data_IF_610476837458
#
_entry.id   IF_610476837458
#
_cell.length_a   1.000
_cell.length_b   1.000
_cell.length_c   1.000
_cell.angle_alpha   90.00
_cell.angle_beta   90.00
_cell.angle_gamma   90.00
#
_symmetry.space_group_name_H-M   'P 1'
#
loop_
_entity.id
_entity.type
_entity.pdbx_description
1 polymer ?
#
# COMPACT_ATOMS: atom_id res chain seq x y z
N UNK A 1 -11.96 32.65 -37.83
CA UNK A 1 -12.68 32.11 -37.03
C UNK A 1 -12.39 32.70 -35.58
N UNK A 2 -13.32 32.98 -34.61
CA UNK A 2 -12.67 33.80 -33.42
C UNK A 2 -11.89 32.67 -32.56
N UNK A 3 -10.38 33.37 -31.55
CA UNK A 3 -10.19 32.62 -31.03
C UNK A 3 -11.06 31.82 -29.68
N UNK A 4 -12.26 32.54 -29.46
CA UNK A 4 -13.33 31.61 -28.12
C UNK A 4 -13.98 30.10 -29.13
N UNK A 5 -14.14 30.54 -30.63
CA UNK A 5 -14.34 29.26 -31.18
C UNK A 5 -13.29 28.11 -31.34
N UNK A 6 -11.85 28.59 -31.71
CA UNK A 6 -10.83 27.68 -31.27
C UNK A 6 -10.75 26.81 -30.28
N UNK A 7 -10.64 27.92 -29.09
CA UNK A 7 -10.82 27.19 -27.29
C UNK A 7 -11.81 26.47 -27.53
N UNK A 8 -12.92 26.73 -27.53
CA UNK A 8 -13.94 25.72 -27.49
C UNK A 8 -14.15 24.19 -27.99
N UNK A 9 -13.56 24.36 -29.33
CA UNK A 9 -13.28 23.34 -30.62
C UNK A 9 -11.90 22.42 -29.90
N UNK A 10 -10.95 22.90 -29.21
CA UNK A 10 -9.66 22.19 -28.38
C UNK A 10 -9.52 22.08 -27.33
N UNK A 11 -11.21 22.30 -26.54
CA UNK A 11 -11.62 21.79 -25.37
C UNK A 11 -12.48 20.92 -25.59
N UNK A 12 -13.27 20.67 -26.63
CA UNK A 12 -14.28 19.54 -26.94
C UNK A 12 -13.41 18.28 -27.45
N UNK A 13 -12.23 18.28 -28.06
CA UNK A 13 -11.73 17.69 -29.05
C UNK A 13 -10.72 16.98 -27.76
N UNK A 14 -10.05 17.71 -26.46
CA UNK A 14 -9.25 17.24 -25.89
C UNK A 14 -10.38 16.71 -24.92
N UNK A 15 -11.54 16.52 -24.13
CA UNK A 15 -12.45 15.91 -23.76
C UNK A 15 -12.63 14.43 -24.26
N UNK A 16 -13.09 15.00 -25.03
CA UNK A 16 -13.28 13.60 -26.32
C UNK A 16 -12.04 12.51 -26.42
N UNK A 17 -10.99 12.79 -26.64
CA UNK A 17 -9.75 12.46 -26.42
C UNK A 17 -9.93 11.70 -24.98
N UNK A 18 -9.30 12.40 -23.63
CA UNK A 18 -9.52 11.73 -22.07
C UNK A 18 -10.57 10.93 -21.92
N UNK A 19 -11.72 11.15 -22.48
CA UNK A 19 -13.06 10.27 -22.23
C UNK A 19 -12.94 8.84 -22.89
N UNK A 20 -12.39 8.61 -24.39
CA UNK A 20 -11.92 7.92 -24.92
C UNK A 20 -10.83 6.79 -24.36
N UNK A 21 -9.71 7.93 -23.71
CA UNK A 21 -9.15 6.38 -23.58
C UNK A 21 -8.94 6.19 -22.10
N UNK A 22 -9.45 7.32 -21.16
CA UNK A 22 -10.38 6.61 -20.36
C UNK A 22 -11.38 5.63 -20.47
N UNK A 23 -12.48 5.49 -21.24
CA UNK A 23 -12.93 4.54 -21.99
C UNK A 23 -11.93 3.08 -21.91
N UNK A 24 -11.54 3.49 -23.11
CA UNK A 24 -10.50 2.14 -22.92
C UNK A 24 -9.68 1.35 -22.24
N UNK A 25 -8.66 2.13 -21.10
CA UNK A 25 -8.89 2.10 -19.62
C UNK A 25 -9.44 1.20 -18.59
N UNK A 26 -10.89 1.43 -18.47
CA UNK A 26 -11.77 0.45 -17.66
C UNK A 26 -12.25 -0.31 -18.52
N UNK A 27 -12.46 -0.34 -19.73
CA UNK A 27 -12.66 -2.00 -20.36
C UNK A 27 -12.42 -2.69 -19.82
N UNK A 28 -11.06 -3.18 -19.58
CA UNK A 28 -10.67 -4.38 -18.62
C UNK A 28 -11.48 -5.10 -17.49
N UNK A 29 -11.45 -3.78 -16.86
CA UNK A 29 -12.13 -3.54 -15.05
C UNK A 29 -13.69 -4.28 -15.26
N UNK A 30 -14.45 -3.40 -16.89
CA UNK A 30 -15.87 -3.39 -16.76
C UNK A 30 -15.74 -5.21 -17.65
N UNK A 31 -15.06 -5.59 -17.98
CA UNK A 31 -14.94 -6.99 -18.62
C UNK A 31 -14.91 -8.13 -17.39
N UNK A 32 -14.05 -7.78 -16.66
CA UNK A 32 -13.62 -8.05 -15.00
C UNK A 32 -15.28 -8.58 -14.37
N UNK A 33 -15.72 -7.08 -14.33
CA UNK A 33 -16.90 -7.25 -13.38
C UNK A 33 -18.23 -7.76 -14.22
N UNK A 34 -18.43 -7.85 -15.52
CA UNK A 34 -19.30 -8.01 -16.16
C UNK A 34 -18.96 -9.86 -15.69
N UNK A 35 -17.67 -10.31 -15.92
CA UNK A 35 -17.66 -12.05 -16.22
C UNK A 35 -17.89 -12.88 -14.73
N UNK A 36 -17.55 -11.65 -14.04
CA UNK A 36 -17.79 -12.75 -12.48
C UNK A 36 -19.15 -12.79 -12.62
N UNK A 37 -20.26 -12.78 -12.73
CA UNK A 37 -21.97 -13.02 -13.06
C UNK A 37 -21.79 -13.75 -14.07
N UNK A 38 -20.86 -13.96 -14.88
CA UNK A 38 -21.18 -15.41 -16.64
C UNK A 38 -21.23 -16.51 -15.28
N UNK A 39 -21.79 -17.64 -15.81
CA UNK A 39 -21.50 -18.91 -15.76
C UNK A 39 -19.95 -19.58 -16.41
N UNK A 40 -19.72 -20.34 -15.62
CA UNK A 40 -18.19 -20.63 -16.04
C UNK A 40 -17.87 -21.16 -17.09
N UNK A 41 -18.59 -21.80 -17.70
CA UNK A 41 -18.63 -22.50 -19.18
C UNK A 41 -18.54 -21.00 -20.15
N UNK A 42 -19.19 -19.99 -20.26
CA UNK A 42 -19.38 -18.27 -20.80
C UNK A 42 -18.11 -18.01 -20.44
N UNK A 43 -17.16 -18.05 -19.59
CA UNK A 43 -16.36 -17.32 -19.38
C UNK A 43 -15.37 -17.16 -20.33
N UNK A 44 -14.72 -18.26 -20.84
CA UNK A 44 -13.75 -18.52 -21.52
C UNK A 44 -14.48 -18.41 -23.38
N UNK A 45 -15.74 -19.39 -23.69
CA UNK A 45 -16.34 -19.05 -24.66
C UNK A 45 -16.02 -17.62 -25.78
N UNK A 46 -16.22 -17.37 -25.53
CA UNK A 46 -16.27 -16.06 -25.90
C UNK A 46 -15.41 -15.22 -25.80
N UNK A 47 -14.26 -15.53 -25.57
CA UNK A 47 -12.64 -15.00 -24.58
C UNK A 47 -12.24 -14.74 -26.00
N UNK A 48 -12.35 -15.49 -27.30
CA UNK A 48 -11.45 -15.42 -28.84
C UNK A 48 -11.91 -14.57 -29.55
N UNK A 49 -13.59 -14.17 -29.18
CA UNK A 49 -13.95 -13.13 -30.29
C UNK A 49 -14.39 -11.74 -29.66
N UNK A 50 -13.75 -10.54 -30.23
CA UNK A 50 -14.75 -9.61 -29.84
C UNK A 50 -16.05 -9.38 -30.20
N UNK A 51 -17.29 -9.36 -29.43
CA UNK A 51 -18.89 -9.18 -29.67
C UNK A 51 -19.46 -8.69 -28.92
N UNK A 52 -20.58 -8.19 -28.89
CA UNK A 52 -21.52 -7.65 -27.81
C UNK A 52 -21.16 -8.58 -26.61
N UNK A 53 -21.95 -10.38 -26.99
CA UNK A 53 -21.29 -11.72 -26.12
C UNK A 53 -20.60 -11.46 -25.25
N UNK A 54 -19.26 -11.13 -25.93
CA UNK A 54 -18.26 -10.76 -24.87
C UNK A 54 -18.50 -9.53 -23.83
N UNK A 55 -18.84 -8.62 -24.16
CA UNK A 55 -19.20 -7.30 -23.43
C UNK A 55 -20.50 -7.69 -22.32
N UNK A 56 -21.51 -8.02 -22.68
CA UNK A 56 -22.67 -8.04 -21.94
C UNK A 56 -22.79 -9.94 -21.85
N UNK A 57 -23.13 -10.41 -20.56
CA UNK A 57 -23.41 -11.88 -19.79
C UNK A 57 -24.65 -11.93 -20.59
N UNK A 58 -24.91 -13.20 -21.33
CA UNK A 58 -26.40 -13.63 -21.74
C UNK A 58 -26.94 -14.27 -20.94
N UNK A 59 -26.39 -14.73 -19.48
CA UNK A 59 -26.52 -14.99 -18.52
C UNK A 59 -26.32 -14.41 -17.29
N UNK A 60 -26.89 -14.51 -16.18
CA UNK A 60 -26.64 -13.64 -14.70
C UNK A 60 -26.52 -14.64 -14.34
N UNK A 61 -25.39 -14.87 -13.28
CA UNK A 61 -25.33 -15.94 -12.35
C UNK A 61 -24.24 -15.62 -11.04
N UNK A 62 -24.81 -16.30 -10.06
CA UNK A 62 -23.86 -15.82 -8.68
C UNK A 62 -23.14 -16.71 -8.16
N UNK A 63 -23.19 -17.65 -8.77
CA UNK A 63 -23.12 -19.26 -8.51
C UNK A 63 -21.13 -19.07 -7.81
N UNK A 64 -20.68 -17.96 -9.15
CA UNK A 64 -19.10 -18.24 -8.85
C UNK A 64 -18.55 -17.57 -7.35
N UNK A 65 -19.49 -16.45 -7.29
CA UNK A 65 -19.52 -15.94 -5.63
C UNK A 65 -19.89 -17.24 -4.70
N UNK A 66 -20.85 -17.64 -4.76
CA UNK A 66 -21.00 -18.83 -3.76
C UNK A 66 -20.38 -20.49 -3.48
N UNK A 67 -19.67 -20.43 -4.42
CA UNK A 67 -18.34 -21.16 -4.54
C UNK A 67 -16.98 -20.39 -4.08
N UNK A 68 -17.26 -19.18 -4.36
CA UNK A 68 -15.98 -18.92 -3.47
C UNK A 68 -15.97 -18.35 -2.10
N UNK A 69 -17.34 -18.21 -1.72
CA UNK A 69 -17.45 -18.03 -0.80
C UNK A 69 -17.37 -19.17 0.09
N UNK A 70 -18.12 -20.24 -0.03
CA UNK A 70 -18.15 -21.41 0.31
C UNK A 70 -16.54 -22.04 0.40
N UNK A 71 -15.64 -21.82 -0.52
CA UNK A 71 -14.07 -22.09 -0.51
C UNK A 71 -13.05 -21.64 1.36
N UNK A 72 -12.09 -22.39 1.06
CA UNK A 72 -11.57 -21.23 1.73
C UNK A 72 -10.51 -19.97 1.76
N UNK A 73 -11.50 -19.56 0.48
CA UNK A 73 -11.12 -17.90 -0.23
C UNK A 73 -11.43 -17.26 1.12
N UNK A 74 -12.54 -17.04 1.86
CA UNK A 74 -13.06 -15.92 2.86
C UNK A 74 -11.64 -15.81 4.00
N UNK A 75 -11.50 -17.21 4.47
CA UNK A 75 -9.91 -17.38 5.65
C UNK A 75 -8.82 -16.20 4.95
N UNK A 76 -8.82 -16.83 3.83
CA UNK A 76 -7.31 -16.21 2.74
C UNK A 76 -7.53 -14.70 3.15
N UNK A 77 -8.74 -13.88 2.59
CA UNK A 77 -9.17 -12.58 2.71
C UNK A 77 -9.45 -12.22 3.56
N UNK A 78 -9.72 -12.38 4.85
CA UNK A 78 -9.23 -11.74 6.39
C UNK A 78 -8.12 -12.47 6.92
N UNK A 79 -7.10 -13.13 6.60
CA UNK A 79 -5.89 -13.82 6.85
C UNK A 79 -4.86 -11.90 5.98
N UNK A 80 -5.24 -12.01 4.87
CA UNK A 80 -4.47 -11.21 4.23
C UNK A 80 -4.71 -9.62 4.79
N UNK A 81 -6.15 -9.42 4.67
CA UNK A 81 -6.81 -7.94 5.25
C UNK A 81 -5.80 -8.18 6.69
N UNK A 82 -6.45 -8.89 8.19
CA UNK A 82 -5.14 -8.67 9.05
C UNK A 82 -4.19 -8.60 8.88
N UNK A 83 -2.84 -9.15 8.07
CA UNK A 83 -1.68 -9.06 8.02
C UNK A 83 -1.78 -7.43 7.40
N UNK A 84 -2.21 -7.30 6.51
CA UNK A 84 -1.79 -5.92 6.01
C UNK A 84 -2.43 -4.80 7.27
N UNK A 85 -3.10 -4.18 7.80
CA UNK A 85 -3.86 -3.67 8.54
C UNK A 85 -2.83 -3.41 10.24
N UNK A 86 -2.52 -4.66 10.29
CA UNK A 86 -1.22 -5.01 11.63
C UNK A 86 -0.26 -4.05 10.83
N UNK A 87 0.40 -4.47 9.96
CA UNK A 87 1.46 -4.25 9.42
C UNK A 87 1.79 -2.46 9.09
N UNK A 88 0.26 -2.09 8.62
CA UNK A 88 0.14 -0.80 8.49
C UNK A 88 0.28 -0.01 9.99
N UNK A 89 -0.82 -0.40 10.59
CA UNK A 89 -0.61 0.19 11.70
C UNK A 89 0.34 0.37 13.16
N UNK A 90 0.88 -1.12 12.74
CA UNK A 90 2.59 -1.32 13.36
C UNK A 90 3.76 -0.10 13.05
N UNK A 91 3.60 -0.27 11.40
CA UNK A 91 4.55 0.43 10.86
C UNK A 91 4.54 1.81 10.67
N UNK A 92 3.38 2.62 10.53
CA UNK A 92 3.10 3.49 10.98
C UNK A 92 3.77 4.39 12.61
N UNK A 93 3.42 3.67 13.79
CA UNK A 93 3.99 4.13 14.89
C UNK A 93 5.32 4.23 14.84
N UNK A 94 5.88 2.67 14.58
CA UNK A 94 7.32 2.53 14.21
C UNK A 94 8.21 3.60 13.47
N UNK A 95 7.52 4.04 12.33
CA UNK A 95 7.81 4.69 10.97
C UNK A 95 7.94 5.90 11.62
N UNK A 96 7.07 6.50 11.64
CA UNK A 96 6.78 7.90 12.72
C UNK A 96 7.65 8.28 13.58
N UNK A 97 7.70 7.50 14.35
CA UNK A 97 8.54 7.92 15.81
C UNK A 97 10.09 7.58 15.41
N UNK A 98 10.82 6.86 14.54
CA UNK A 98 12.31 6.93 13.91
C UNK A 98 12.21 7.99 12.96
N UNK A 99 11.25 8.37 12.03
CA UNK A 99 10.97 9.63 11.37
C UNK A 99 11.10 10.70 12.07
N UNK A 100 10.41 10.98 13.34
CA UNK A 100 10.40 11.94 14.30
C UNK A 100 11.94 12.19 15.04
N UNK A 101 12.16 10.98 15.39
CA UNK A 101 13.81 10.96 16.15
C UNK A 101 14.75 11.31 14.95
N UNK A 102 14.61 10.97 13.96
CA UNK A 102 15.45 12.09 12.99
C UNK A 102 15.30 13.03 12.35
N UNK A 103 14.37 13.63 12.78
CA UNK A 103 13.68 14.95 12.42
C UNK A 103 14.52 16.23 13.50
N UNK A 104 14.03 15.68 15.04
CA UNK A 104 13.90 16.41 15.50
C UNK A 104 14.84 16.37 16.78
N UNK A 105 15.94 15.51 16.80
CA UNK A 105 17.02 15.04 17.80
C UNK A 105 18.27 15.25 17.08
N UNK A 106 19.06 15.69 17.84
CA UNK A 106 20.49 15.73 17.40
C UNK A 106 21.41 15.04 18.47
N UNK A 107 21.80 13.37 17.62
CA UNK A 107 22.48 12.85 18.62
C UNK A 107 23.43 12.17 17.19
N UNK A 108 24.45 11.50 18.44
CA UNK A 108 25.75 11.10 17.77
C UNK A 108 25.57 10.21 16.15
N UNK A 109 26.52 10.26 15.52
CA UNK A 109 26.12 9.24 13.88
C UNK A 109 24.33 9.42 13.48
N UNK A 110 24.09 10.08 14.01
CA UNK A 110 22.69 10.74 12.94
C UNK A 110 23.05 10.54 11.56
N UNK A 111 23.48 10.91 10.75
CA UNK A 111 24.10 11.04 9.91
C UNK A 111 24.30 9.98 9.02
N UNK A 112 24.98 8.95 9.43
CA UNK A 112 25.24 7.77 9.04
C UNK A 112 24.56 6.96 9.36
N UNK A 113 23.55 6.40 10.46
CA UNK A 113 22.13 5.61 10.65
C UNK A 113 21.35 6.19 9.54
N UNK A 114 21.48 7.52 9.43
CA UNK A 114 20.17 7.60 8.45
C UNK A 114 20.53 7.25 6.93
N UNK A 115 21.83 7.33 6.52
CA UNK A 115 22.26 6.71 4.85
C UNK A 115 21.98 5.23 5.69
N UNK A 116 22.20 4.57 6.45
CA UNK A 116 21.95 2.95 6.74
C UNK A 116 20.31 2.70 6.15
N UNK A 117 19.30 3.31 6.90
CA UNK A 117 18.20 3.46 6.80
C UNK A 117 17.92 3.89 4.71
N UNK A 118 18.43 5.06 4.29
CA UNK A 118 18.10 5.19 3.08
C UNK A 118 18.54 3.77 2.21
N UNK A 119 19.97 3.24 2.65
CA UNK A 119 20.07 2.03 1.58
C UNK A 119 19.66 0.78 2.10
N UNK A 120 18.61 0.13 3.31
CA UNK A 120 17.88 -0.69 3.53
C UNK A 120 17.08 -0.65 2.57
N UNK A 121 16.11 0.48 1.88
CA UNK A 121 15.17 0.31 1.37
C UNK A 121 16.07 -0.11 -0.30
N UNK A 122 16.72 0.37 -0.63
CA UNK A 122 17.33 -0.01 -1.90
C UNK A 122 18.03 -1.42 -2.54
N UNK A 123 17.69 -2.21 -0.93
CA UNK A 123 18.07 -3.17 -1.61
C UNK A 123 17.26 -4.22 -2.11
N UNK A 124 17.32 -4.73 -3.02
CA UNK A 124 16.13 -5.71 -3.61
C UNK A 124 15.90 -6.95 -2.50
N UNK A 125 14.29 -7.39 -2.75
CA UNK A 125 14.05 -8.12 -1.44
C UNK A 125 14.81 -9.71 -1.95
N UNK A 126 14.60 -9.62 -2.46
CA UNK A 126 15.15 -11.38 -3.34
C UNK A 126 16.74 -11.48 -2.62
N UNK A 127 17.41 -10.28 -2.32
CA UNK A 127 19.06 -10.49 -1.72
C UNK A 127 18.85 -10.65 -0.32
N UNK A 128 17.70 -10.73 0.48
CA UNK A 128 17.31 -10.68 2.13
C UNK A 128 16.79 -11.56 2.45
N UNK A 129 15.84 -12.51 1.09
CA UNK A 129 14.62 -13.55 1.46
C UNK A 129 15.26 -14.72 2.08
N UNK A 130 16.77 -15.36 1.81
CA UNK A 130 17.50 -16.16 2.49
C UNK A 130 17.68 -16.38 3.85
N UNK A 131 18.49 -15.07 4.45
CA UNK A 131 18.66 -14.76 5.50
C UNK A 131 17.42 -14.47 6.56
N UNK A 132 16.80 -13.40 5.61
CA UNK A 132 15.29 -13.52 6.65
C UNK A 132 14.70 -15.14 6.98
N UNK A 133 14.75 -15.53 6.24
CA UNK A 133 14.11 -17.07 6.43
C UNK A 133 14.79 -17.60 7.84
N UNK A 134 15.93 -18.12 7.28
CA UNK A 134 17.17 -18.59 8.02
C UNK A 134 16.78 -17.38 9.77
N UNK A 135 16.58 -16.47 9.88
CA UNK A 135 15.97 -15.80 11.09
C UNK A 135 14.93 -16.27 12.24
N UNK A 136 13.59 -16.07 10.86
CA UNK A 136 12.57 -16.62 10.80
C UNK A 136 12.21 -17.80 11.60
N UNK A 137 13.70 -18.68 10.99
CA UNK A 137 13.53 -20.07 11.55
C UNK A 137 13.92 -20.53 12.59
N UNK A 138 14.93 -19.39 12.66
CA UNK A 138 15.96 -19.97 14.03
C UNK A 138 15.22 -19.42 14.99
N UNK A 139 14.18 -18.42 15.24
CA UNK A 139 13.23 -17.67 16.46
C UNK A 139 11.94 -18.76 16.34
N UNK A 140 11.66 -19.85 15.42
CA UNK A 140 10.28 -20.79 15.47
C UNK A 140 9.59 -19.91 14.96
N UNK A 141 9.46 -18.70 14.11
CA UNK A 141 8.93 -17.54 13.78
C UNK A 141 7.82 -18.49 11.78
N UNK A 142 8.38 -19.53 11.87
CA UNK A 142 7.64 -19.77 10.30
C UNK A 142 6.47 -20.62 10.73
N UNK A 143 5.85 -20.60 9.72
CA UNK A 143 4.03 -20.38 9.68
C UNK A 143 3.08 -19.76 10.85
N UNK A 144 3.73 -18.43 11.04
CA UNK A 144 3.08 -17.36 11.97
C UNK A 144 2.61 -15.75 11.39
N UNK A 145 1.42 -15.39 11.97
CA UNK A 145 1.61 -14.37 11.68
C UNK A 145 2.64 -13.13 11.76
N UNK A 146 3.28 -13.60 13.15
CA UNK A 146 4.73 -12.32 13.23
C UNK A 146 5.69 -12.23 12.03
N UNK A 147 5.83 -13.76 11.38
CA UNK A 147 6.74 -13.72 10.20
C UNK A 147 6.73 -12.81 9.29
N UNK A 148 4.86 -12.82 8.93
CA UNK A 148 4.30 -12.20 8.00
C UNK A 148 4.53 -10.36 7.99
N UNK A 149 4.43 -10.20 9.52
CA UNK A 149 4.17 -8.62 9.71
C UNK A 149 5.66 -8.04 10.48
N UNK A 150 6.06 -8.49 11.01
CA UNK A 150 7.02 -8.05 12.07
C UNK A 150 8.28 -7.47 10.61
N UNK A 151 8.73 -8.19 9.65
CA UNK A 151 9.94 -7.96 8.91
C UNK A 151 9.30 -6.70 8.35
N UNK A 152 8.44 -6.62 8.10
CA UNK A 152 7.46 -5.39 6.83
C UNK A 152 7.08 -3.72 7.82
N UNK A 153 7.45 -3.99 9.06
CA UNK A 153 6.92 -2.76 10.28
C UNK A 153 7.81 -1.70 9.73
N UNK A 154 8.94 -2.38 9.97
CA UNK A 154 9.92 -0.87 9.32
C UNK A 154 10.29 -0.51 7.94
N UNK A 155 9.95 0.02 7.53
CA UNK A 155 10.49 0.92 5.93
C UNK A 155 10.86 2.13 5.77
N UNK A 156 12.23 1.94 5.09
CA UNK A 156 13.45 2.99 4.91
C UNK A 156 12.67 4.00 4.59
N UNK A 157 11.65 3.60 3.01
CA UNK A 157 11.27 4.69 2.71
C UNK A 157 9.87 5.83 3.29
N UNK A 158 9.44 5.12 4.49
CA UNK A 158 8.38 5.15 5.30
C UNK A 158 8.96 6.30 6.13
N UNK A 159 10.09 5.64 6.94
CA UNK A 159 10.89 6.63 7.66
C UNK A 159 11.36 7.56 6.92
N UNK A 160 11.73 7.52 5.80
CA UNK A 160 12.25 9.22 5.13
C UNK A 160 10.94 9.81 4.95
N UNK A 161 10.00 9.22 4.55
CA UNK A 161 8.75 9.92 4.44
C UNK A 161 8.47 10.93 5.26
N UNK A 162 8.56 10.31 6.45
CA UNK A 162 8.14 10.93 8.02
C UNK A 162 9.11 11.80 8.46
N UNK A 163 10.03 11.50 8.26
CA UNK A 163 11.38 12.46 8.65
C UNK A 163 11.54 13.88 7.59
N UNK A 164 11.02 13.88 6.52
CA UNK A 164 11.06 14.74 5.32
C UNK A 164 9.91 15.72 5.77
N UNK A 165 8.40 15.13 6.25
CA UNK A 165 7.37 16.16 6.83
C UNK A 165 7.86 16.62 7.73
N UNK A 166 8.21 15.76 8.92
CA UNK A 166 8.61 16.50 10.21
C UNK A 166 9.68 17.38 10.28
N UNK A 167 10.91 17.14 9.58
CA UNK A 167 11.95 18.07 9.04
C UNK A 167 11.09 19.23 8.33
N UNK A 168 10.10 19.68 7.90
CA UNK A 168 9.36 21.05 7.37
C UNK A 168 8.58 21.79 8.07
N UNK A 169 8.43 21.07 9.33
CA UNK A 169 7.75 21.76 10.61
C UNK A 169 8.81 22.67 10.91
N UNK A 170 8.39 23.99 11.17
CA UNK A 170 9.13 25.14 11.69
C UNK A 170 10.20 25.47 13.25
N UNK A 171 11.43 24.44 13.50
CA UNK A 171 12.23 24.53 14.93
C UNK A 171 11.11 25.61 15.80
N UNK A 172 11.06 26.63 15.49
CA UNK A 172 10.43 27.58 16.74
C UNK A 172 9.29 26.95 17.28
N UNK A 173 8.43 26.01 16.62
CA UNK A 173 7.39 25.51 17.25
C UNK A 173 7.37 24.39 17.98
N UNK A 174 8.75 23.51 17.74
CA UNK A 174 8.98 22.68 19.02
C UNK A 174 9.71 23.02 20.01
N UNK A 175 10.61 24.28 19.84
CA UNK A 175 10.98 25.26 20.86
C UNK A 175 9.34 25.66 21.78
N UNK A 176 8.20 26.41 21.07
CA UNK A 176 7.79 27.24 21.93
C UNK A 176 6.75 25.53 22.76
N UNK A 177 6.73 24.66 22.11
CA UNK A 177 5.66 23.43 23.01
C UNK A 177 6.73 23.09 24.05
N UNK A 178 8.36 23.09 23.79
CA UNK A 178 8.88 22.70 24.91
C UNK A 178 9.17 23.56 25.84
N UNK A 179 9.25 25.23 25.22
CA UNK A 179 8.72 25.96 26.54
C UNK A 179 7.88 26.09 27.49
N UNK A 180 6.56 25.64 26.46
CA UNK A 180 5.25 25.50 27.46
C UNK A 180 5.16 24.18 28.54
N UNK A 181 6.46 23.28 28.46
CA UNK A 181 6.85 22.34 29.51
C UNK A 181 5.70 20.81 28.63
N UNK A 182 5.67 20.88 27.21
CA UNK A 182 5.48 19.62 26.81
C UNK A 182 6.17 18.81 26.65
N UNK A 183 6.25 17.68 27.23
CA UNK A 183 7.10 16.24 27.28
C UNK A 183 7.50 16.27 25.32
N UNK A 184 8.36 15.53 25.15
CA UNK A 184 8.85 15.24 23.70
C UNK A 184 7.87 14.27 22.97
N UNK A 185 6.89 13.40 24.02
CA UNK A 185 5.89 12.12 23.71
C UNK A 185 4.74 13.21 23.37
N UNK A 186 4.52 14.25 24.66
CA UNK A 186 3.39 14.97 24.39
C UNK A 186 3.49 15.73 23.25
N UNK A 187 4.43 16.52 22.27
CA UNK A 187 4.96 17.30 21.49
C UNK A 187 4.77 15.72 19.96
N UNK A 188 5.00 14.82 20.11
CA UNK A 188 5.26 13.96 19.25
C UNK A 188 3.42 13.65 19.00
N UNK A 189 2.85 12.86 19.91
CA UNK A 189 1.13 12.86 19.88
C UNK A 189 -0.03 13.36 19.85
N UNK A 190 0.74 15.07 20.56
CA UNK A 190 -0.43 15.59 20.04
C UNK A 190 -0.09 16.52 19.21
N UNK A 191 0.68 17.22 18.77
CA UNK A 191 1.32 18.53 18.08
C UNK A 191 1.58 17.46 16.51
N UNK A 192 2.75 17.12 16.68
CA UNK A 192 3.15 16.07 15.77
C UNK A 192 2.52 15.12 14.35
N UNK A 193 1.48 14.12 15.49
CA UNK A 193 1.33 13.29 14.63
C UNK A 193 -0.57 13.72 14.10
N UNK A 194 -1.11 14.59 14.89
CA UNK A 194 -2.28 15.28 14.24
C UNK A 194 -1.53 15.90 12.60
N UNK A 195 -0.70 16.76 12.76
CA UNK A 195 -0.30 17.72 11.74
C UNK A 195 0.08 17.06 10.57
N UNK A 196 0.37 15.55 10.64
CA UNK A 196 0.96 14.64 9.43
C UNK A 196 -0.08 14.03 8.90
N UNK A 197 -1.54 14.26 8.96
CA UNK A 197 -2.14 13.21 8.83
C UNK A 197 -2.14 12.97 6.97
N UNK A 198 -1.79 13.51 6.49
CA UNK A 198 -1.36 13.23 4.57
C UNK A 198 -0.55 12.89 4.52
N UNK A 199 0.70 12.66 5.52
CA UNK A 199 1.98 12.31 5.33
C UNK A 199 1.27 10.20 5.81
N UNK A 200 0.80 10.69 6.67
CA UNK A 200 0.39 9.12 7.39
C UNK A 200 -0.66 8.29 6.30
N UNK A 201 -2.01 9.01 5.94
CA UNK A 201 -2.57 8.67 4.24
C UNK A 201 -1.31 8.33 3.44
N UNK A 202 -0.65 8.87 2.96
CA UNK A 202 0.35 8.59 2.08
C UNK A 202 1.48 7.22 2.64
N UNK A 203 1.95 7.24 3.66
CA UNK A 203 2.65 6.21 4.14
C UNK A 203 1.94 4.83 4.47
N UNK A 204 0.45 5.15 5.00
CA UNK A 204 -0.76 4.03 5.59
C UNK A 204 -0.60 3.08 4.08
N UNK A 205 -1.36 4.08 2.85
CA UNK A 205 -1.48 3.25 1.28
C UNK A 205 -0.23 2.85 0.81
N UNK A 206 0.84 3.25 0.70
CA UNK A 206 2.29 3.01 0.19
C UNK A 206 2.13 1.50 1.04
N UNK A 207 2.55 1.58 2.45
CA UNK A 207 2.52 0.18 3.02
C UNK A 207 1.65 -1.08 2.76
N UNK A 208 0.51 -0.78 2.63
CA UNK A 208 -0.96 -1.38 2.68
C UNK A 208 -0.53 -1.93 0.76
N UNK A 209 -0.28 -0.88 0.25
CA UNK A 209 -0.34 -1.70 -1.34
C UNK A 209 0.67 -2.85 -1.38
N UNK A 210 2.09 -2.19 -1.17
CA UNK A 210 3.28 -3.41 -0.76
C UNK A 210 2.93 -4.76 -0.27
N UNK A 211 2.07 -4.83 1.30
CA UNK A 211 2.08 -5.50 1.70
C UNK A 211 0.96 -6.42 0.92
N UNK A 212 -0.25 -5.74 0.79
CA UNK A 212 -1.28 -6.46 -0.37
C UNK A 212 -1.36 -6.98 -1.21
N UNK A 213 -0.06 -6.89 -2.13
CA UNK A 213 0.41 -7.69 -3.41
C UNK A 213 1.40 -8.46 -3.23
N UNK A 214 2.10 -8.06 -1.66
CA UNK A 214 3.05 -9.29 -1.32
C UNK A 214 2.67 -10.84 -1.36
N UNK A 215 3.17 -11.70 -2.35
CA UNK A 215 3.30 -13.01 -3.03
C UNK A 215 4.81 -13.51 -2.31
N UNK A 216 5.64 -13.41 -2.89
CA UNK A 216 6.86 -14.32 -3.01
C UNK A 216 7.48 -14.36 -1.41
N UNK A 217 7.66 -13.57 -0.14
CA UNK A 217 7.28 -13.96 1.11
C UNK A 217 6.54 -14.15 2.06
N UNK A 218 5.08 -14.10 1.72
CA UNK A 218 3.96 -15.68 2.19
C UNK A 218 4.30 -16.91 1.68
N UNK A 219 4.32 -17.03 0.62
CA UNK A 219 4.97 -18.33 0.24
C UNK A 219 6.29 -18.90 0.71
N UNK A 220 7.22 -18.13 1.02
CA UNK A 220 8.29 -18.51 2.12
C UNK A 220 8.01 -18.70 2.87
N UNK A 221 7.36 -17.82 3.77
CA UNK A 221 7.61 -17.83 5.30
C UNK A 221 6.48 -19.29 5.73
N UNK A 222 5.38 -19.35 4.97
CA UNK A 222 4.07 -19.93 5.34
C UNK A 222 4.41 -21.49 4.55
N UNK A 223 4.63 -22.59 5.08
CA UNK A 223 4.23 -23.98 4.74
C UNK A 223 3.22 -24.79 4.79
N UNK A 224 2.12 -23.96 5.99
CA UNK A 224 1.15 -24.60 6.09
C UNK A 224 -0.27 -24.19 5.17
N UNK A 225 -1.09 -25.22 4.54
CA UNK A 225 -2.24 -24.90 3.85
C UNK A 225 -3.40 -24.19 4.85
N UNK A 226 -3.03 -23.83 6.41
CA UNK A 226 -4.26 -23.70 7.16
C UNK A 226 -4.76 -22.34 7.19
#
# INVERSE_FOLDING_TARGET
MSAARLDTLLGVLRYGALSLIAAVLLLPIYWLIMSSFRPADEIFRFAGAFGIDTLIPRALTLENYQQIFASSFPRALFNSLFVCIATVTLGVVVNSMAGFAFAVFDFPFKKPLFIVVLLSFMMPFESIVIPLYTLMRTLNWTDTYAALILPEVAGGLIIFLFRQFFASIPKEIYEAARIDGASWWQVYRQMTMPLSGPTIATGSLMMFIHQWDAFFWPLVATSSAD
#
